data_IF_178721706555
#
_entry.id   IF_178721706555
#
_cell.length_a   1.000
_cell.length_b   1.000
_cell.length_c   1.000
_cell.angle_alpha   90.00
_cell.angle_beta   90.00
_cell.angle_gamma   90.00
#
_symmetry.space_group_name_H-M   'P 1'
#
loop_
_entity.id
_entity.type
_entity.pdbx_description
1 polymer ?
#
# COMPACT_ATOMS: atom_id res chain seq x y z
N UNK A 1 14.74 5.34 7.45
CA UNK A 1 13.95 6.07 7.52
C UNK A 1 13.34 7.24 6.05
N UNK A 2 12.19 7.38 6.08
CA UNK A 2 11.57 8.17 5.41
C UNK A 2 11.08 9.25 5.80
N UNK A 3 11.12 10.06 5.50
CA UNK A 3 10.26 11.66 6.35
C UNK A 3 9.63 12.59 5.27
N UNK A 4 8.03 12.89 5.10
CA UNK A 4 7.32 13.96 4.29
C UNK A 4 7.45 15.09 5.85
N UNK A 5 7.48 16.12 5.08
CA UNK A 5 7.55 17.25 5.87
C UNK A 5 7.01 18.53 5.50
N UNK A 6 5.56 18.39 5.35
CA UNK A 6 4.49 19.41 4.93
C UNK A 6 4.19 19.50 3.25
N UNK A 7 4.48 18.45 2.43
CA UNK A 7 4.42 17.94 1.12
C UNK A 7 3.37 18.45 0.61
N UNK A 8 3.28 19.72 -0.60
CA UNK A 8 1.89 19.43 -1.11
C UNK A 8 2.38 19.66 -2.98
N UNK A 9 1.71 19.04 -3.48
CA UNK A 9 1.60 18.75 -4.86
C UNK A 9 0.74 19.44 -5.54
N UNK A 10 0.59 19.74 -6.36
CA UNK A 10 -0.41 20.35 -7.11
C UNK A 10 0.26 20.62 -9.06
N UNK A 11 -0.87 20.29 -9.67
CA UNK A 11 -0.97 20.18 -11.16
C UNK A 11 -2.04 21.18 -11.69
N UNK A 12 -1.75 21.82 -11.82
CA UNK A 12 -2.17 23.66 -12.50
C UNK A 12 -3.34 23.75 -11.43
N UNK A 13 -4.24 23.87 -11.66
CA UNK A 13 -5.05 24.10 -10.27
C UNK A 13 -5.80 22.60 -9.18
N UNK A 14 -5.52 21.34 -9.36
CA UNK A 14 -5.46 20.44 -8.63
C UNK A 14 -4.86 20.12 -7.91
N UNK A 15 -4.91 20.52 -6.67
CA UNK A 15 -4.01 19.57 -5.52
C UNK A 15 -3.99 18.26 -4.94
N UNK A 16 -3.10 17.72 -5.56
CA UNK A 16 -2.86 15.97 -5.19
C UNK A 16 -2.44 15.51 -3.97
N UNK A 17 -1.67 16.18 -3.40
CA UNK A 17 -1.01 16.51 -1.99
C UNK A 17 -1.35 17.50 -1.63
N UNK A 18 -1.74 17.70 0.16
CA UNK A 18 -1.89 18.80 0.43
C UNK A 18 -1.10 18.95 2.11
N UNK A 19 -0.18 19.85 2.24
CA UNK A 19 0.43 19.59 3.24
C UNK A 19 1.00 18.23 4.18
N UNK A 20 1.15 17.50 3.47
CA UNK A 20 1.42 16.10 3.60
C UNK A 20 2.45 15.93 4.43
N UNK A 21 2.39 15.65 6.23
CA UNK A 21 3.65 14.92 6.90
C UNK A 21 3.48 13.34 7.14
N UNK A 22 4.45 12.58 7.30
CA UNK A 22 4.82 11.25 7.45
C UNK A 22 5.94 11.16 7.93
N UNK A 23 5.67 10.08 9.07
CA UNK A 23 7.38 9.74 8.82
C UNK A 23 7.11 7.95 9.04
N UNK A 24 8.24 7.24 8.34
CA UNK A 24 8.24 5.76 8.18
C UNK A 24 10.08 5.47 8.88
N UNK A 25 9.51 5.45 10.08
CA UNK A 25 11.03 5.29 11.16
C UNK A 25 11.46 3.86 10.13
N UNK A 26 11.26 2.49 10.21
CA UNK A 26 11.94 1.78 9.96
C UNK A 26 11.15 0.52 8.75
N UNK A 27 12.05 -0.90 8.34
CA UNK A 27 11.53 -1.50 7.46
C UNK A 27 10.42 -2.02 7.57
N UNK A 28 9.76 -2.82 6.74
CA UNK A 28 8.09 -3.47 6.95
C UNK A 28 7.40 -3.67 5.67
N UNK A 29 6.35 -3.74 5.41
CA UNK A 29 5.42 -4.28 4.44
C UNK A 29 4.42 -3.24 4.88
N UNK A 30 4.13 -2.12 4.22
CA UNK A 30 3.39 -0.86 3.94
C UNK A 30 2.51 -1.01 3.70
N UNK A 31 0.84 -1.18 3.62
CA UNK A 31 -0.33 -0.92 2.57
C UNK A 31 -0.71 0.51 2.57
N UNK A 32 -0.65 1.17 0.95
CA UNK A 32 -1.21 2.81 0.45
C UNK A 32 -2.25 2.50 0.60
N UNK A 33 -3.49 2.42 0.85
CA UNK A 33 -4.85 2.72 1.33
C UNK A 33 -5.38 4.04 0.66
N UNK A 34 -6.24 3.87 -0.49
CA UNK A 34 -6.66 5.53 -0.44
C UNK A 34 -7.86 4.91 -1.84
N UNK A 35 -8.84 5.68 -2.06
CA UNK A 35 -10.05 5.95 -3.20
C UNK A 35 -9.05 6.47 -4.03
N UNK A 36 -9.82 6.38 -5.68
CA UNK A 36 -8.75 6.48 -6.82
C UNK A 36 -8.89 8.16 -6.63
N UNK A 37 -7.86 8.60 -6.92
CA UNK A 37 -7.75 10.21 -6.93
C UNK A 37 -7.23 10.37 -5.81
N UNK A 38 -7.04 9.74 -4.87
CA UNK A 38 -6.94 10.21 -3.22
C UNK A 38 -5.51 10.59 -3.48
N UNK A 39 -4.26 10.72 -4.34
CA UNK A 39 -3.11 10.64 -4.40
C UNK A 39 -2.11 9.83 -4.08
N UNK A 40 -2.58 8.62 -3.95
CA UNK A 40 -1.04 7.43 -4.29
C UNK A 40 -0.35 6.99 -4.81
N UNK A 41 -0.34 7.28 -6.34
CA UNK A 41 0.18 7.33 -7.45
C UNK A 41 1.70 8.39 -7.44
N UNK A 42 0.81 9.87 -6.87
CA UNK A 42 1.30 11.12 -7.08
C UNK A 42 2.16 10.80 -5.51
N UNK A 43 2.09 10.30 -4.40
CA UNK A 43 2.49 9.95 -3.04
C UNK A 43 4.07 8.91 -3.43
N UNK A 44 4.16 7.79 -4.32
CA UNK A 44 4.99 7.54 -4.74
C UNK A 44 6.08 7.88 -5.48
N UNK A 45 5.49 8.58 -6.59
CA UNK A 45 6.39 9.23 -7.61
C UNK A 45 7.48 10.41 -7.02
N UNK A 46 6.50 11.10 -5.92
CA UNK A 46 7.57 12.43 -5.19
C UNK A 46 8.64 11.49 -4.19
N UNK A 47 8.23 10.15 -3.40
CA UNK A 47 8.96 9.56 -2.98
C UNK A 47 10.28 8.94 -4.16
N UNK A 48 10.22 8.78 -5.14
CA UNK A 48 10.95 8.17 -5.84
C UNK A 48 11.78 8.87 -6.50
N UNK A 49 11.51 10.21 -6.45
CA UNK A 49 11.82 11.32 -7.04
C UNK A 49 11.60 11.88 -8.49
N UNK A 50 10.61 11.00 -9.35
CA UNK A 50 10.43 11.31 -10.44
C UNK A 50 9.17 12.09 -10.77
N UNK A 51 9.08 12.90 -10.09
CA UNK A 51 8.56 14.19 -10.13
C UNK A 51 8.89 15.34 -8.76
N UNK A 52 8.81 16.75 -8.38
CA UNK A 52 9.21 17.73 -7.54
C UNK A 52 7.85 17.90 -6.86
N UNK A 53 8.09 18.16 -5.62
CA UNK A 53 7.00 18.90 -4.30
C UNK A 53 7.16 20.01 -4.88
N UNK A 54 5.24 20.99 -4.81
CA UNK A 54 5.43 22.16 -4.90
C UNK A 54 5.47 22.91 -3.91
N UNK A 55 5.84 22.24 -2.65
CA UNK A 55 6.06 22.61 -1.53
C UNK A 55 6.13 21.66 -0.48
N UNK A 56 7.30 21.52 0.83
CA UNK A 56 7.82 21.03 1.51
C UNK A 56 9.45 20.33 1.43
N UNK A 57 9.49 18.73 1.84
CA UNK A 57 10.53 18.37 1.45
C UNK A 57 10.36 16.83 1.69
N UNK A 58 10.62 15.86 0.78
CA UNK A 58 10.72 14.60 1.48
C UNK A 58 12.31 14.15 1.75
N UNK A 59 12.79 13.67 2.42
CA UNK A 59 14.17 12.88 3.34
C UNK A 59 13.85 11.42 3.41
N UNK A 60 14.63 10.95 2.79
CA UNK A 60 15.16 9.50 2.48
C UNK A 60 16.82 8.95 3.59
N UNK A 61 17.02 8.46 4.52
CA UNK A 61 17.93 8.38 5.28
C UNK A 61 18.97 9.27 5.15
N UNK A 62 18.45 10.91 5.40
CA UNK A 62 18.93 11.98 5.74
C UNK A 62 19.55 12.98 4.21
N UNK A 63 19.12 12.49 3.08
CA UNK A 63 19.12 13.18 2.07
C UNK A 63 18.07 13.41 1.63
N UNK A 64 17.51 14.71 0.78
CA UNK A 64 16.81 15.37 0.80
C UNK A 64 16.40 14.80 -0.64
N UNK A 65 14.80 14.14 -1.20
CA UNK A 65 14.96 13.93 -2.58
C UNK A 65 14.87 15.00 -3.44
N UNK A 66 15.92 14.99 -4.71
CA UNK A 66 15.86 15.70 -5.51
C UNK A 66 15.05 15.60 -6.74
N UNK A 67 14.46 16.37 -7.63
CA UNK A 67 13.51 15.58 -8.81
C UNK A 67 14.53 15.68 -10.03
N UNK A 68 14.12 14.91 -10.54
CA UNK A 68 15.20 14.37 -11.70
C UNK A 68 16.74 13.72 -11.69
N UNK A 69 16.71 13.96 -10.65
CA UNK A 69 17.65 12.60 -9.89
C UNK A 69 16.96 11.18 -9.26
N UNK A 70 17.11 10.31 -9.64
CA UNK A 70 16.96 9.13 -9.42
C UNK A 70 17.35 9.03 -7.91
N UNK A 71 16.74 8.38 -6.92
CA UNK A 71 17.17 8.41 -5.26
C UNK A 71 17.67 6.73 -5.41
N UNK A 72 18.75 7.04 -5.88
CA UNK A 72 19.63 5.63 -6.17
C UNK A 72 19.11 4.32 -4.69
N UNK A 73 18.59 4.86 -3.91
CA UNK A 73 17.61 3.96 -2.34
C UNK A 73 16.18 3.64 -2.76
N UNK A 74 15.80 4.16 -3.48
CA UNK A 74 14.51 3.64 -3.99
C UNK A 74 13.90 3.18 -5.38
N UNK A 75 13.56 2.04 -5.02
CA UNK A 75 12.78 1.57 -6.69
C UNK A 75 11.68 1.26 -7.17
N UNK A 76 11.03 2.29 -7.90
CA UNK A 76 9.58 2.42 -7.74
C UNK A 76 9.22 1.53 -9.51
N UNK A 77 8.30 0.78 -8.93
CA UNK A 77 7.04 0.00 -10.22
C UNK A 77 5.86 0.92 -10.49
N UNK A 78 5.54 1.16 -11.56
CA UNK A 78 4.66 1.74 -11.66
C UNK A 78 3.89 0.93 -13.19
N UNK A 79 2.63 0.12 -12.69
CA UNK A 79 2.31 -0.63 -14.20
C UNK A 79 2.25 0.39 -15.31
N UNK A 80 2.73 0.20 -16.09
CA UNK A 80 3.10 0.95 -17.12
C UNK A 80 2.91 0.44 -18.53
N UNK A 81 2.50 1.11 -19.38
CA UNK A 81 2.33 0.60 -21.08
C UNK A 81 3.79 0.21 -21.45
N UNK A 82 5.12 -0.05 -21.04
CA UNK A 82 6.50 -0.07 -21.83
C UNK A 82 6.50 -1.12 -22.22
N UNK A 83 6.83 -1.35 -23.44
CA UNK A 83 7.11 -2.77 -24.16
C UNK A 83 8.36 -3.26 -24.34
N UNK A 84 9.25 -4.03 -23.91
CA UNK A 84 10.34 -4.60 -24.54
C UNK A 84 10.40 -5.28 -25.26
N UNK A 85 11.05 -5.32 -26.42
CA UNK A 85 11.14 -6.33 -27.44
C UNK A 85 12.61 -7.56 -27.03
N UNK A 86 12.66 -7.76 -25.85
CA UNK A 86 13.94 -8.60 -25.82
C UNK A 86 13.09 -9.80 -24.52
N UNK A 87 14.09 -10.66 -24.46
CA UNK A 87 13.53 -11.60 -23.92
C UNK A 87 13.50 -11.87 -22.30
N UNK A 88 12.81 -12.10 -21.42
CA UNK A 88 13.16 -12.44 -19.82
C UNK A 88 14.54 -12.83 -19.41
N UNK A 89 14.91 -13.39 -20.36
CA UNK A 89 16.45 -13.85 -19.59
C UNK A 89 17.04 -12.83 -19.68
N UNK A 90 17.06 -11.73 -21.00
CA UNK A 90 17.96 -10.81 -21.59
C UNK A 90 17.63 -9.98 -20.37
N UNK A 91 16.31 -9.09 -19.92
CA UNK A 91 15.94 -8.18 -18.62
C UNK A 91 16.60 -8.46 -17.86
N UNK A 92 16.28 -9.55 -17.26
CA UNK A 92 17.00 -10.38 -15.91
C UNK A 92 18.93 -9.93 -15.75
N UNK A 93 18.94 -10.03 -16.99
CA UNK A 93 20.39 -9.92 -17.16
C UNK A 93 21.61 -8.47 -17.14
N UNK A 94 20.20 -7.25 -18.02
CA UNK A 94 20.65 -6.33 -17.81
C UNK A 94 20.13 -5.77 -16.75
N UNK A 95 19.01 -6.33 -16.21
CA UNK A 95 18.85 -5.87 -14.15
C UNK A 95 19.87 -5.82 -13.23
N UNK A 96 20.63 -7.56 -13.84
CA UNK A 96 21.63 -7.26 -12.72
C UNK A 96 23.00 -6.93 -13.37
N UNK A 97 23.37 -6.29 -14.31
CA UNK A 97 24.29 -5.86 -15.19
C UNK A 97 24.05 -4.37 -14.62
N UNK A 98 22.92 -4.11 -14.73
CA UNK A 98 23.03 -2.20 -13.89
C UNK A 98 22.67 -1.82 -12.58
N UNK A 99 22.08 -2.91 -11.75
CA UNK A 99 21.97 -2.66 -9.88
C UNK A 99 22.97 -3.37 -9.30
N UNK A 100 23.64 -2.75 -8.36
CA UNK A 100 24.22 -3.04 -7.46
C UNK A 100 23.71 -4.13 -6.51
N UNK A 101 24.00 -5.57 -6.44
CA UNK A 101 23.63 -5.87 -5.19
C UNK A 101 22.00 -6.78 -5.72
N UNK A 102 21.87 -6.83 -7.59
CA UNK A 102 20.54 -7.47 -7.65
C UNK A 102 20.52 -8.78 -7.43
N UNK A 103 19.56 -9.39 -6.99
CA UNK A 103 19.55 -10.99 -6.57
C UNK A 103 19.38 -11.78 -8.13
N UNK A 104 20.06 -12.25 -8.79
CA UNK A 104 19.95 -12.41 -9.87
C UNK A 104 18.81 -14.10 -9.71
N UNK A 105 19.77 -14.91 -8.57
CA UNK A 105 19.01 -16.03 -8.40
C UNK A 105 17.77 -15.93 -7.86
N UNK A 106 17.37 -15.48 -6.98
CA UNK A 106 15.76 -14.96 -6.66
C UNK A 106 14.88 -14.74 -7.90
N UNK A 107 15.81 -14.11 -9.05
CA UNK A 107 14.83 -13.36 -9.60
C UNK A 107 14.39 -14.48 -10.77
N UNK A 108 15.22 -15.64 -11.23
CA UNK A 108 15.47 -16.37 -12.05
C UNK A 108 14.63 -17.85 -11.14
N UNK A 109 14.61 -17.92 -9.91
CA UNK A 109 14.16 -18.88 -8.73
C UNK A 109 12.48 -18.46 -9.19
N UNK A 110 12.11 -17.16 -8.59
CA UNK A 110 10.80 -16.60 -8.87
C UNK A 110 10.18 -16.73 -10.37
N UNK A 111 10.90 -16.18 -11.50
CA UNK A 111 10.44 -16.52 -12.80
C UNK A 111 9.91 -17.83 -13.00
N UNK A 112 10.57 -18.84 -12.68
CA UNK A 112 10.22 -20.21 -12.62
C UNK A 112 8.95 -20.91 -12.17
N UNK A 113 8.85 -20.43 -10.87
CA UNK A 113 7.88 -20.76 -10.22
C UNK A 113 6.32 -19.80 -11.06
N UNK A 114 6.33 -18.50 -11.28
CA UNK A 114 5.48 -18.34 -12.30
C UNK A 114 5.33 -18.51 -13.39
N UNK A 115 5.68 -19.83 -14.02
CA UNK A 115 5.75 -20.29 -15.16
C UNK A 115 6.01 -19.58 -16.18
N UNK A 116 7.00 -18.15 -15.82
CA UNK A 116 7.47 -17.37 -16.81
C UNK A 116 8.79 -17.85 -17.80
N UNK A 117 8.51 -18.40 -19.00
CA UNK A 117 9.64 -18.72 -19.59
C UNK A 117 10.52 -17.98 -20.13
N UNK A 118 11.72 -18.39 -19.71
CA UNK A 118 13.07 -17.47 -19.85
C UNK A 118 13.36 -16.92 -21.48
N UNK A 119 12.96 -18.02 -21.86
CA UNK A 119 13.03 -17.87 -23.95
C UNK A 119 12.09 -16.59 -24.85
N UNK A 120 10.69 -16.74 -23.75
CA UNK A 120 9.93 -15.96 -24.18
C UNK A 120 10.04 -14.32 -24.12
N UNK A 121 9.54 -13.46 -24.95
CA UNK A 121 9.92 -12.12 -25.15
C UNK A 121 8.75 -11.20 -24.71
N UNK A 122 9.42 -10.49 -23.10
CA UNK A 122 8.19 -9.87 -22.61
C UNK A 122 7.06 -9.44 -23.12
N UNK A 123 6.87 -9.11 -24.80
CA UNK A 123 5.79 -8.27 -25.19
C UNK A 123 5.21 -9.28 -25.72
N UNK A 124 5.24 -10.70 -25.63
CA UNK A 124 4.03 -11.81 -25.66
C UNK A 124 3.40 -12.05 -24.24
N UNK A 125 4.02 -12.27 -23.42
CA UNK A 125 3.47 -11.84 -22.00
C UNK A 125 1.85 -11.53 -21.77
N UNK A 126 1.08 -11.84 -21.17
CA UNK A 126 -0.22 -11.10 -20.57
C UNK A 126 0.23 -10.27 -20.00
N UNK A 127 -0.80 -9.54 -19.63
CA UNK A 127 -0.16 -8.06 -18.72
C UNK A 127 0.16 -8.65 -17.08
N UNK A 128 -1.12 -9.52 -16.59
CA UNK A 128 -0.68 -10.21 -15.44
C UNK A 128 0.76 -10.14 -15.51
N UNK A 129 1.21 -11.56 -16.83
CA UNK A 129 2.38 -12.02 -16.68
C UNK A 129 3.50 -10.82 -16.92
N UNK A 130 3.87 -9.60 -17.05
CA UNK A 130 4.60 -8.77 -17.60
C UNK A 130 4.66 -7.61 -15.85
N UNK A 131 3.46 -7.55 -15.44
CA UNK A 131 3.13 -6.78 -14.15
C UNK A 131 4.10 -7.54 -13.18
N UNK A 132 4.21 -9.08 -12.99
CA UNK A 132 4.74 -10.02 -12.29
C UNK A 132 6.41 -9.99 -12.84
N UNK A 133 6.50 -9.85 -13.88
CA UNK A 133 7.78 -10.10 -14.12
C UNK A 133 8.89 -8.95 -14.07
N UNK A 134 7.97 -7.50 -14.18
CA UNK A 134 8.55 -6.35 -13.57
C UNK A 134 8.41 -6.44 -12.08
N UNK A 135 7.67 -6.63 -11.13
CA UNK A 135 7.87 -7.10 -9.94
C UNK A 135 8.69 -7.42 -9.54
N UNK A 136 9.09 -8.75 -9.96
CA UNK A 136 10.12 -9.86 -9.43
C UNK A 136 11.33 -9.35 -9.85
N UNK A 137 11.71 -8.41 -10.62
CA UNK A 137 12.69 -7.31 -11.11
C UNK A 137 13.44 -6.41 -9.88
N UNK A 138 12.33 -5.61 -9.62
CA UNK A 138 11.76 -5.43 -8.53
C UNK A 138 12.41 -5.42 -7.34
N UNK A 139 11.82 -6.65 -6.87
CA UNK A 139 11.85 -7.51 -5.28
C UNK A 139 13.54 -7.45 -5.38
N UNK A 140 13.70 -8.26 -6.49
CA UNK A 140 15.26 -8.81 -6.74
C UNK A 140 16.47 -7.75 -6.22
N UNK A 141 16.01 -6.60 -6.41
CA UNK A 141 17.11 -5.31 -6.25
C UNK A 141 16.79 -4.91 -4.90
N UNK A 142 18.08 -5.10 -4.48
CA UNK A 142 18.72 -4.73 -2.57
C UNK A 142 18.75 -2.91 -2.45
N UNK A 143 17.60 -2.60 -2.90
CA UNK A 143 17.22 -1.21 -2.41
C UNK A 143 16.50 -0.88 -1.37
N UNK A 144 16.64 -0.17 -0.48
CA UNK A 144 16.11 0.92 0.66
C UNK A 144 14.82 0.26 1.15
N UNK A 145 14.00 1.29 -0.13
CA UNK A 145 12.61 1.30 -0.03
C UNK A 145 12.38 0.52 -1.68
N UNK A 146 11.16 0.13 -1.90
CA UNK A 146 10.35 -0.64 -2.66
C UNK A 146 9.17 0.04 -2.94
N UNK A 147 8.79 0.78 -3.90
CA UNK A 147 7.74 1.08 -4.12
C UNK A 147 6.62 0.74 -5.14
N UNK A 148 5.78 0.07 -5.19
CA UNK A 148 4.85 -0.73 -6.14
C UNK A 148 3.49 -0.01 -6.01
N UNK A 149 3.08 0.32 -7.18
CA UNK A 149 1.72 0.60 -7.49
C UNK A 149 0.58 0.48 -8.28
N UNK A 150 -0.34 -0.77 -7.35
CA UNK A 150 -1.47 -1.90 -7.64
C UNK A 150 -0.53 -2.86 -8.35
N UNK A 151 0.10 -3.93 -7.69
CA UNK A 151 1.18 -4.55 -7.96
C UNK A 151 0.30 -5.72 -8.85
N UNK A 152 -0.65 -5.78 -8.24
CA UNK A 152 -1.84 -7.31 -8.35
C UNK A 152 -2.92 -6.60 -9.15
N UNK A 153 -2.81 -5.74 -10.26
CA UNK A 153 -3.44 -5.59 -11.50
C UNK A 153 -3.89 -6.35 -12.60
N UNK A 154 -4.69 -6.97 -12.61
CA UNK A 154 -4.61 -8.20 -13.59
C UNK A 154 -4.25 -9.44 -13.22
N UNK A 155 -3.97 -9.88 -11.82
CA UNK A 155 -3.82 -11.18 -11.70
C UNK A 155 -4.76 -11.84 -11.06
N UNK A 156 -5.30 -13.58 -11.30
CA UNK A 156 -6.04 -13.84 -10.96
C UNK A 156 -5.64 -14.25 -9.13
N UNK A 157 -6.88 -15.01 -8.91
CA UNK A 157 -6.48 -15.23 -7.30
C UNK A 157 -5.55 -16.37 -7.13
N UNK A 158 -5.03 -17.04 -7.88
CA UNK A 158 -3.84 -17.98 -7.91
C UNK A 158 -2.55 -16.94 -7.56
N UNK A 159 -2.43 -16.26 -8.54
CA UNK A 159 -1.33 -15.26 -8.81
C UNK A 159 -1.24 -13.98 -7.69
N UNK A 160 -2.51 -13.74 -7.11
CA UNK A 160 -2.23 -12.81 -5.47
C UNK A 160 -2.26 -13.80 -4.82
N UNK A 161 -2.30 -15.05 -4.45
CA UNK A 161 -1.52 -15.36 -3.30
C UNK A 161 -0.05 -15.88 -3.49
N UNK A 162 0.56 -15.90 -4.99
CA UNK A 162 1.64 -15.89 -5.20
C UNK A 162 2.54 -14.99 -4.96
N UNK A 163 1.96 -13.64 -5.33
CA UNK A 163 2.58 -12.66 -5.16
C UNK A 163 2.56 -12.11 -3.62
N UNK A 164 1.88 -12.42 -2.36
CA UNK A 164 2.16 -12.37 -1.09
C UNK A 164 3.42 -12.79 -0.66
N UNK A 165 3.18 -14.30 -1.39
CA UNK A 165 4.51 -15.32 -1.40
C UNK A 165 5.83 -14.76 -1.39
N UNK A 166 5.84 -14.75 -2.58
CA UNK A 166 7.25 -13.62 -3.20
C UNK A 166 7.34 -11.85 -2.35
N UNK A 167 6.64 -11.83 -2.13
CA UNK A 167 6.58 -10.50 -1.11
C UNK A 167 7.51 -10.86 0.13
N UNK A 168 6.91 -11.62 0.94
CA UNK A 168 7.28 -12.06 2.51
C UNK A 168 8.80 -12.58 2.26
N UNK A 169 9.23 -13.34 1.16
CA UNK A 169 10.13 -14.15 0.86
C UNK A 169 11.46 -13.06 0.83
N UNK A 170 11.07 -11.85 -0.36
CA UNK A 170 11.81 -10.58 -0.86
C UNK A 170 12.17 -10.02 0.85
N UNK A 171 11.11 -9.92 1.56
CA UNK A 171 11.35 -9.07 2.92
C UNK A 171 12.25 -9.80 3.80
N UNK A 172 12.29 -11.26 4.19
CA UNK A 172 12.64 -11.79 5.04
C UNK A 172 14.22 -11.55 4.64
N UNK A 173 14.29 -12.06 3.37
CA UNK A 173 15.62 -11.74 2.67
C UNK A 173 16.31 -11.07 3.11
N UNK A 174 15.93 -9.55 2.82
CA UNK A 174 16.80 -7.91 3.00
C UNK A 174 15.71 -7.22 3.26
N UNK A 175 15.06 -7.14 5.08
CA UNK A 175 14.88 -6.01 5.62
C UNK A 175 14.46 -4.74 4.95
N UNK A 176 13.43 -4.22 4.50
CA UNK A 176 13.38 -2.64 4.23
C UNK A 176 12.26 -2.13 3.72
N UNK A 177 12.17 -1.13 3.38
CA UNK A 177 10.81 -0.28 3.49
C UNK A 177 9.82 -0.86 2.31
N UNK A 178 9.09 -1.43 1.81
CA UNK A 178 8.45 -1.23 0.87
C UNK A 178 6.51 -1.18 0.83
N UNK A 179 6.68 -0.64 0.21
CA UNK A 179 4.84 0.42 -0.43
C UNK A 179 4.68 -0.39 -1.40
N UNK A 180 3.10 -0.96 -0.27
CA UNK A 180 2.25 -1.51 -2.41
C UNK A 180 1.06 -0.16 -1.67
N UNK A 181 0.62 0.20 -2.91
CA UNK A 181 -0.67 0.47 -3.46
C UNK A 181 -1.54 0.17 -3.90
N UNK A 182 -2.50 -0.29 -3.57
CA UNK A 182 -3.61 -0.88 -3.73
C UNK A 182 -5.12 -0.33 -3.49
N UNK A 183 -6.02 -0.95 -4.03
CA UNK A 183 -7.50 -0.43 -3.41
C UNK A 183 -7.61 -2.32 -2.97
N UNK A 184 -7.20 -3.63 -3.04
CA UNK A 184 -7.53 -4.73 -3.13
C UNK A 184 -6.95 -5.16 -1.43
N UNK A 185 -7.94 -4.42 -0.49
CA UNK A 185 -7.51 -4.43 0.85
C UNK A 185 -7.00 -5.76 1.36
N UNK A 186 -8.52 -6.32 1.26
CA UNK A 186 -8.38 -8.15 2.01
C UNK A 186 -6.89 -8.87 1.54
N UNK A 187 -6.80 -8.57 -0.04
CA UNK A 187 -5.71 -9.85 -0.63
C UNK A 187 -3.84 -8.98 0.05
N UNK A 188 -3.88 -7.96 0.31
CA UNK A 188 -2.13 -8.02 0.79
C UNK A 188 -2.38 -7.70 2.46
N UNK A 189 -3.62 -7.22 3.33
CA UNK A 189 -3.40 -7.42 4.59
C UNK A 189 -2.79 -8.63 5.32
N UNK A 190 -2.99 -9.82 4.50
CA UNK A 190 -2.30 -11.09 4.86
C UNK A 190 -0.45 -10.91 5.06
N UNK A 191 0.06 -9.75 4.84
CA UNK A 191 0.91 -9.45 4.14
C UNK A 191 1.31 -8.06 5.23
N UNK A 192 0.84 -7.38 5.19
CA UNK A 192 0.71 -6.05 5.53
C UNK A 192 1.19 -6.33 7.37
N UNK A 193 2.29 -5.16 7.50
CA UNK A 193 2.03 -4.77 8.73
C UNK A 193 1.53 -3.43 9.36
N UNK A 194 2.07 -2.00 8.35
CA UNK A 194 1.75 -0.82 8.45
C UNK A 194 0.32 -0.44 7.69
N UNK A 195 -0.54 0.28 8.22
CA UNK A 195 -1.36 0.89 6.78
C UNK A 195 -1.39 2.50 7.22
N UNK A 196 -1.03 2.85 5.50
CA UNK A 196 -1.34 4.39 5.55
C UNK A 196 -2.81 4.63 4.64
N UNK A 197 -3.29 5.38 5.32
CA UNK A 197 -4.75 5.51 4.55
C UNK A 197 -4.71 7.37 4.12
N UNK A 198 -4.77 7.30 2.72
CA UNK A 198 -4.83 8.53 2.16
C UNK A 198 -6.48 9.00 1.72
N UNK A 199 -6.83 10.13 1.83
CA UNK A 199 -7.89 10.56 0.97
C UNK A 199 -7.62 11.83 0.58
N UNK A 200 -7.84 12.67 -0.64
CA UNK A 200 -8.56 14.11 -0.74
C UNK A 200 -7.12 14.63 -0.71
N UNK A 201 -5.54 14.05 -0.91
CA UNK A 201 -4.04 14.54 -0.61
C UNK A 201 -3.97 14.43 0.68
N UNK A 202 -4.47 13.98 2.23
CA UNK A 202 -3.97 13.90 3.44
C UNK A 202 -4.69 12.57 4.18
N UNK A 203 -3.19 12.52 4.47
CA UNK A 203 -3.00 10.97 5.78
C UNK A 203 -4.60 11.23 6.75
N UNK A 204 -5.22 10.23 6.37
CA UNK A 204 -5.89 9.82 7.66
C UNK A 204 -5.52 9.14 8.60
N UNK A 205 -4.89 8.64 8.75
CA UNK A 205 -4.49 7.39 9.76
C UNK A 205 -3.52 7.04 9.14
N UNK A 206 -2.28 6.57 10.23
CA UNK A 206 -1.07 5.94 10.14
C UNK A 206 -1.24 4.59 11.00
N UNK A 207 -0.96 3.42 10.69
CA UNK A 207 -1.55 2.36 12.18
C UNK A 207 -0.69 1.25 11.95
N UNK A 208 -0.27 0.49 13.28
CA UNK A 208 0.04 -0.97 12.68
C UNK A 208 -1.44 -2.28 12.54
N UNK A 209 -1.09 -2.77 11.47
CA UNK A 209 -2.40 -4.09 11.77
C UNK A 209 -2.94 -4.23 13.24
N UNK A 210 -1.79 -4.92 13.78
CA UNK A 210 -2.19 -5.11 14.98
C UNK A 210 -3.04 -4.42 16.01
N UNK A 211 -2.47 -3.04 15.70
CA UNK A 211 -3.49 -1.91 16.42
C UNK A 211 -4.94 -2.01 16.02
N UNK A 212 -4.75 -2.34 15.07
CA UNK A 212 -6.42 -2.64 14.45
C UNK A 212 -7.49 -3.73 14.60
N UNK A 213 -6.47 -4.75 14.98
CA UNK A 213 -6.80 -5.81 15.63
C UNK A 213 -7.11 -5.89 17.19
N UNK A 214 -6.39 -5.11 17.56
CA UNK A 214 -6.78 -4.80 19.03
C UNK A 214 -7.48 -3.83 19.38
N UNK A 215 -7.55 -2.59 18.44
CA UNK A 215 -8.68 -1.60 18.94
C UNK A 215 -9.97 -1.37 17.71
N UNK A 216 -9.66 -2.08 16.76
CA UNK A 216 -11.17 -1.63 15.81
C UNK A 216 -11.95 -2.62 16.04
N UNK A 217 -13.41 -2.51 16.01
CA UNK A 217 -14.68 -3.79 16.13
C UNK A 217 -15.85 -2.97 15.60
N UNK A 218 -16.89 -3.99 15.56
CA UNK A 218 -18.47 -3.53 14.92
C UNK A 218 -18.88 -3.62 16.32
N UNK A 219 -19.76 -2.54 16.69
CA UNK A 219 -21.11 -2.32 17.95
C UNK A 219 -22.61 -2.91 17.24
N UNK A 220 -23.17 -4.07 17.50
CA UNK A 220 -24.19 -4.09 16.23
C UNK A 220 -25.26 -4.81 17.41
N UNK A 221 -26.32 -4.16 17.03
CA UNK A 221 -28.00 -4.45 18.13
C UNK A 221 -28.60 -3.31 18.04
N UNK A 222 -30.02 -3.50 18.71
CA UNK A 222 -31.24 -2.46 18.45
C UNK A 222 -30.40 -0.86 18.59
N UNK A 223 -30.64 0.08 17.64
CA UNK A 223 -30.56 1.55 17.97
C UNK A 223 -30.91 2.48 19.06
N UNK A 224 -31.76 2.05 19.99
CA UNK A 224 -31.98 2.53 21.21
C UNK A 224 -30.86 2.11 22.42
N UNK A 225 -29.88 0.33 21.92
CA UNK A 225 -29.07 0.44 22.67
C UNK A 225 -27.34 0.23 22.55
N UNK A 226 -27.43 0.46 21.37
CA UNK A 226 -26.04 0.69 20.87
C UNK A 226 -25.50 2.34 20.32
N UNK A 227 -26.60 3.48 20.43
CA UNK A 227 -26.59 4.82 20.14
C UNK A 227 -26.00 5.49 21.81
N UNK A 228 -26.46 4.99 22.64
CA UNK A 228 -25.55 5.44 24.47
C UNK A 228 -24.16 5.25 24.26
N UNK A 229 -24.32 4.03 23.93
CA UNK A 229 -22.11 3.35 23.77
C UNK A 229 -21.30 4.30 23.14
N UNK A 230 -21.91 4.62 21.73
CA UNK A 230 -21.34 5.42 21.20
C UNK A 230 -20.89 6.52 21.46
N UNK A 231 -21.57 7.12 22.07
CA UNK A 231 -21.28 8.88 22.39
C UNK A 231 -20.18 9.08 23.49
N UNK A 232 -19.43 8.07 24.07
CA UNK A 232 -18.29 7.95 24.92
C UNK A 232 -17.23 7.62 24.15
N UNK A 233 -16.64 6.98 23.01
CA UNK A 233 -16.39 5.93 21.88
C UNK A 233 -16.00 6.91 20.69
N UNK A 234 -14.33 6.74 20.09
CA UNK A 234 -14.28 6.69 19.07
C UNK A 234 -14.91 6.06 17.96
N UNK A 235 -15.73 6.45 17.57
CA UNK A 235 -16.62 5.89 16.48
C UNK A 235 -16.54 6.44 14.95
N UNK A 236 -15.97 5.71 14.30
CA UNK A 236 -15.23 6.36 12.89
C UNK A 236 -16.21 6.08 12.12
N UNK A 237 -17.43 5.06 12.06
CA UNK A 237 -18.85 4.98 11.07
C UNK A 237 -20.11 3.85 11.69
N UNK A 238 -21.32 4.30 10.85
CA UNK A 238 -22.54 3.79 11.47
C UNK A 238 -23.72 3.46 10.42
N UNK A 239 -23.71 2.23 10.39
CA UNK A 239 -24.56 2.25 9.52
C UNK A 239 -25.98 1.71 10.13
N UNK A 240 -27.25 2.34 9.95
CA UNK A 240 -28.66 1.72 10.29
C UNK A 240 -29.11 1.25 9.52
N UNK A 241 -30.50 -0.20 10.07
CA UNK A 241 -30.89 -0.65 8.62
C UNK A 241 -32.34 -1.19 9.64
N UNK A 242 -33.43 -0.42 9.58
CA UNK A 242 -34.54 -0.47 10.41
C UNK A 242 -34.32 -0.21 11.59
N UNK A 243 -34.38 -1.26 12.63
CA UNK A 243 -34.49 -1.28 14.29
C UNK A 243 -33.00 -1.48 14.57
N UNK A 244 -31.90 -2.02 13.61
CA UNK A 244 -30.51 -2.34 13.73
C UNK A 244 -29.79 -1.75 13.56
N UNK A 245 -28.25 -0.80 14.09
CA UNK A 245 -27.60 -0.57 14.28
C UNK A 245 -25.97 -1.12 13.97
N UNK A 246 -25.45 -0.97 13.13
CA UNK A 246 -23.53 -1.41 13.50
C UNK A 246 -22.64 -0.68 13.29
N UNK A 247 -22.29 -0.12 14.80
CA UNK A 247 -21.46 0.92 14.68
C UNK A 247 -20.02 0.55 14.45
N UNK A 248 -19.29 1.10 13.84
CA UNK A 248 -17.49 0.84 13.28
C UNK A 248 -17.10 1.83 14.50
N UNK A 249 -16.16 0.90 15.76
CA UNK A 249 -15.44 1.55 16.76
C UNK A 249 -14.04 1.72 16.28
N UNK A 250 -13.34 2.70 16.47
CA UNK A 250 -11.87 2.45 17.02
C UNK A 250 -10.96 3.08 18.43
N UNK A 251 -11.26 1.96 19.33
CA UNK A 251 -11.23 3.00 20.68
C UNK A 251 -10.91 1.68 21.10
N UNK A 252 -10.10 1.54 22.55
CA UNK A 252 -10.64 0.88 23.42
C UNK A 252 -11.53 -0.53 23.96
N UNK A 253 -11.18 -1.32 23.83
CA UNK A 253 -12.57 -2.64 23.65
C UNK A 253 -13.54 -2.34 24.94
N UNK A 254 -14.24 -2.12 24.76
CA UNK A 254 -15.58 -2.62 25.71
C UNK A 254 -16.49 -3.71 25.98
N UNK A 255 -16.81 -4.21 27.36
CA UNK A 255 -17.48 -5.03 27.49
C UNK A 255 -19.18 -4.97 27.27
N UNK A 256 -19.78 -5.11 26.17
CA UNK A 256 -20.98 -5.08 25.89
C UNK A 256 -22.32 -5.75 26.70
N UNK A 257 -23.31 -4.59 26.84
CA UNK A 257 -24.13 -5.27 27.43
C UNK A 257 -25.33 -5.96 26.60
N UNK A 258 -26.08 -6.88 27.60
CA UNK A 258 -27.20 -7.90 27.16
C UNK A 258 -27.63 -6.67 25.44
N UNK A 259 -27.61 -7.84 24.62
CA UNK A 259 -28.40 -6.92 23.43
C UNK A 259 -27.89 -6.74 22.28
N UNK A 260 -26.20 -6.23 22.75
CA UNK A 260 -25.08 -5.59 22.24
C UNK A 260 -24.01 -6.74 21.91
N UNK A 261 -23.84 -6.74 20.24
CA UNK A 261 -22.90 -7.94 19.95
C UNK A 261 -21.53 -7.03 20.04
N UNK A 262 -20.20 -7.29 20.03
CA UNK A 262 -19.10 -7.48 19.82
C UNK A 262 -18.07 -8.02 18.32
N UNK A 263 -18.09 -7.73 17.41
CA UNK A 263 -17.50 -8.56 16.46
C UNK A 263 -15.92 -7.64 15.60
N UNK A 264 -15.38 -8.40 15.19
CA UNK A 264 -14.09 -8.13 14.40
C UNK A 264 -14.12 -6.62 13.74
N UNK A 265 -13.82 -5.91 13.00
CA UNK A 265 -14.07 -5.58 12.10
C UNK A 265 -13.43 -5.96 10.70
N UNK A 266 -13.81 -6.25 9.37
CA UNK A 266 -12.64 -6.62 8.60
C UNK A 266 -11.91 -5.04 7.97
N UNK A 267 -11.18 -5.03 7.51
CA UNK A 267 -9.66 -4.25 6.68
C UNK A 267 -10.47 -3.29 6.20
N UNK A 268 -11.50 -4.07 5.31
CA UNK A 268 -12.09 -3.05 3.99
C UNK A 268 -13.22 -2.38 4.61
N UNK A 269 -14.20 -2.70 5.76
CA UNK A 269 -15.20 -1.79 6.13
C UNK A 269 -14.18 -0.98 6.97
N UNK A 270 -13.24 -0.67 8.13
CA UNK A 270 -12.05 -0.14 8.77
C UNK A 270 -12.23 0.90 7.92
N UNK A 271 -11.45 1.04 6.88
CA UNK A 271 -11.14 1.32 5.52
C UNK A 271 -12.21 2.10 5.17
N UNK A 272 -13.43 1.86 4.82
CA UNK A 272 -14.75 2.45 4.41
C UNK A 272 -15.02 3.53 5.13
N UNK A 273 -14.78 2.99 6.91
CA UNK A 273 -15.60 3.85 7.59
C UNK A 273 -14.52 5.07 8.05
N UNK A 274 -13.28 5.14 8.32
CA UNK A 274 -12.33 5.82 7.83
C UNK A 274 -12.72 7.08 7.15
N UNK A 275 -12.35 6.81 5.40
CA UNK A 275 -13.05 7.34 4.61
C UNK A 275 -13.99 7.91 4.71
N UNK A 276 -14.99 7.20 4.82
CA UNK A 276 -16.81 7.82 4.91
C UNK A 276 -17.23 8.32 5.58
N UNK A 277 -16.83 8.39 6.83
CA UNK A 277 -17.09 8.76 8.23
C UNK A 277 -16.87 10.17 8.46
N UNK A 278 -15.93 10.63 7.53
CA UNK A 278 -16.01 12.47 7.26
C UNK A 278 -16.85 12.88 6.48
N UNK A 279 -16.95 12.57 5.49
CA UNK A 279 -18.61 13.13 4.70
C UNK A 279 -19.49 13.02 4.90
N UNK A 280 -19.89 12.75 6.20
CA UNK A 280 -21.06 13.11 6.77
C UNK A 280 -21.44 14.07 7.91
N UNK A 281 -20.71 14.84 7.34
CA UNK A 281 -20.91 16.40 8.28
C UNK A 281 -21.41 17.84 7.61
#
# INVERSE_FOLDING_TARGET
MIEFKNVTKKYGSTTALDGMSLRIPESGIYCLLGRNGAGKTTFLKLLAGHIAATEGEIIVDGMTVSPGRMNEGVNFVENSAVQFNMRISELIEIANEMQEGFDREFALDMARRFDLDPKKKFRHLSFGMRTMLTTIITLANNSKAILLDEPTLGFDAIMRDQFNTILLESYNAHPRVIIVSTHLIDEIAKVTERLIIIDKGKILIETGIEEIDEKAYTLSGAVSAVTPLIEGLNCIGKTVAGSVMAAYIYDDRITPPEGVAIDRISLQDFFISIVGGRGNE
#
